data_IF_869101887728
#
_entry.id   IF_869101887728
#
_cell.length_a   1.000
_cell.length_b   1.000
_cell.length_c   1.000
_cell.angle_alpha   90.00
_cell.angle_beta   90.00
_cell.angle_gamma   90.00
#
_symmetry.space_group_name_H-M   'P 1'
#
loop_
_entity.id
_entity.type
_entity.pdbx_description
1 polymer ?
#
# COMPACT_ATOMS: atom_id res chain seq x y z
N UNK A 1 -29.18 -12.76 -9.93
CA UNK A 1 -29.08 -13.50 -8.78
C UNK A 1 -29.30 -12.58 -7.33
N UNK A 2 -28.61 -11.62 -8.13
CA UNK A 2 -28.27 -10.18 -6.77
C UNK A 2 -27.76 -9.48 -7.30
N UNK A 3 -27.65 -7.95 -6.07
CA UNK A 3 -26.95 -6.94 -6.21
C UNK A 3 -25.88 -7.19 -5.09
N UNK A 4 -24.98 -6.10 -5.93
CA UNK A 4 -23.82 -5.67 -4.67
C UNK A 4 -23.80 -4.55 -4.20
N UNK A 5 -23.93 -4.63 -3.18
CA UNK A 5 -24.57 -4.03 -2.06
C UNK A 5 -22.85 -2.90 -1.51
N UNK A 6 -21.97 -3.36 -1.32
CA UNK A 6 -20.91 -2.70 -1.18
C UNK A 6 -19.67 -3.24 -2.51
N UNK A 7 -18.89 -2.19 -3.07
CA UNK A 7 -18.22 -2.05 -4.02
C UNK A 7 -16.49 -1.24 -4.10
N UNK A 8 -15.59 -1.26 -4.54
CA UNK A 8 -14.46 -0.45 -4.26
C UNK A 8 -14.41 0.27 -5.48
N UNK A 9 -15.11 0.82 -6.23
CA UNK A 9 -15.36 1.39 -7.54
C UNK A 9 -15.70 2.63 -6.73
N UNK A 10 -15.22 3.62 -8.36
CA UNK A 10 -15.31 5.37 -7.90
C UNK A 10 -16.26 5.58 -7.13
N UNK A 11 -16.43 5.64 -5.84
CA UNK A 11 -17.53 5.78 -5.12
C UNK A 11 -17.74 5.01 -4.01
N UNK A 12 -16.77 5.08 -3.11
CA UNK A 12 -16.81 4.31 -1.65
C UNK A 12 -17.75 3.41 -0.88
N UNK A 13 -18.72 4.50 -0.96
CA UNK A 13 -19.99 4.33 -0.51
C UNK A 13 -21.20 4.84 -1.29
N UNK A 14 -22.57 3.97 -1.60
CA UNK A 14 -23.54 4.32 -2.08
C UNK A 14 -23.72 5.60 -1.04
N UNK A 15 -24.83 6.24 -1.33
CA UNK A 15 -25.58 7.14 -0.27
C UNK A 15 -26.66 6.25 0.22
N UNK A 16 -26.93 6.25 1.33
CA UNK A 16 -27.93 5.76 2.74
C UNK A 16 -28.80 5.28 2.04
N UNK A 17 -29.26 6.57 1.03
CA UNK A 17 -30.73 6.22 0.85
C UNK A 17 -30.70 5.14 0.05
N UNK A 18 -29.77 5.72 -1.09
CA UNK A 18 -29.95 4.29 -2.26
C UNK A 18 -29.44 2.94 -1.63
N UNK A 19 -28.75 2.48 -0.74
CA UNK A 19 -28.20 1.69 0.18
C UNK A 19 -29.27 0.77 0.38
N UNK A 20 -29.95 1.68 0.91
CA UNK A 20 -31.31 1.06 1.61
C UNK A 20 -32.37 0.64 0.62
N UNK A 21 -32.67 1.46 -0.38
CA UNK A 21 -33.29 1.07 -1.25
C UNK A 21 -32.62 -0.24 -2.13
N UNK A 22 -31.47 -0.33 -2.24
CA UNK A 22 -31.31 -1.11 -3.00
C UNK A 22 -31.22 -2.97 -2.19
N UNK A 23 -31.29 -2.81 -0.82
CA UNK A 23 -31.40 -3.52 0.11
C UNK A 23 -33.04 -3.77 0.05
N UNK A 24 -33.94 -3.32 0.30
CA UNK A 24 -35.11 -3.31 0.54
C UNK A 24 -35.32 -4.44 -0.67
N UNK A 25 -34.76 -3.97 -1.92
CA UNK A 25 -35.51 -4.57 -3.37
C UNK A 25 -35.13 -5.87 -3.13
N UNK A 26 -34.03 -6.23 -2.90
CA UNK A 26 -33.04 -7.44 -2.76
C UNK A 26 -33.83 -8.28 -1.49
N UNK A 27 -34.27 -8.07 -0.49
CA UNK A 27 -35.01 -8.70 0.71
C UNK A 27 -36.37 -8.89 -0.24
N UNK A 28 -37.31 -7.29 -0.95
CA UNK A 28 -38.28 -8.29 -0.77
C UNK A 28 -38.42 -8.91 -2.20
N UNK A 29 -37.40 -9.32 -3.46
CA UNK A 29 -37.71 -9.96 -3.98
C UNK A 29 -36.84 -11.00 -4.16
N UNK A 30 -36.32 -11.89 -2.65
CA UNK A 30 -35.50 -13.18 -2.51
C UNK A 30 -33.90 -12.68 -3.27
N UNK A 31 -33.37 -11.94 -3.40
CA UNK A 31 -32.18 -11.43 -3.87
C UNK A 31 -30.83 -11.79 -3.20
N UNK A 32 -29.95 -12.49 -3.76
CA UNK A 32 -28.96 -11.97 -2.88
C UNK A 32 -28.04 -10.72 -3.32
N UNK A 33 -27.39 -10.68 -1.59
CA UNK A 33 -26.38 -9.48 -1.34
C UNK A 33 -25.62 -9.64 -1.45
N UNK A 34 -24.27 -9.34 -2.25
CA UNK A 34 -23.17 -9.52 -2.32
C UNK A 34 -21.86 -8.15 -2.14
N UNK A 35 -21.09 -8.65 -1.83
CA UNK A 35 -19.97 -7.39 -1.64
C UNK A 35 -18.56 -8.09 -2.57
N UNK A 36 -18.02 -7.31 -2.93
CA UNK A 36 -17.27 -7.45 -4.16
C UNK A 36 -16.32 -6.50 -4.17
N UNK A 37 -14.51 -6.79 -4.11
CA UNK A 37 -13.68 -5.89 -3.91
C UNK A 37 -13.29 -5.05 -5.03
N UNK A 38 -13.74 -5.18 -6.28
CA UNK A 38 -13.55 -5.00 -7.41
C UNK A 38 -11.75 -4.42 -7.61
N UNK A 39 -11.19 -5.93 -7.77
CA UNK A 39 -10.33 -5.94 -7.92
C UNK A 39 -9.30 -5.01 -8.79
N UNK A 40 -8.75 -4.14 -8.39
CA UNK A 40 -7.80 -3.03 -9.24
C UNK A 40 -6.40 -2.37 -8.53
N UNK A 41 -6.56 -3.15 -7.00
CA UNK A 41 -5.51 -3.03 -6.37
C UNK A 41 -5.52 -3.25 -5.09
N UNK A 42 -4.17 -3.12 -4.25
CA UNK A 42 -3.97 -4.04 -2.78
C UNK A 42 -4.95 -2.92 -2.15
N UNK A 43 -5.39 -1.74 -2.22
CA UNK A 43 -6.58 -0.56 -1.64
C UNK A 43 -7.59 -1.24 -1.43
N UNK A 44 -7.83 -2.59 -2.68
CA UNK A 44 -9.29 -2.72 -2.36
C UNK A 44 -9.49 -4.61 -2.04
N UNK A 45 -8.44 -5.10 -2.16
CA UNK A 45 -8.63 -6.52 -1.17
C UNK A 45 -8.72 -6.82 0.32
N UNK A 46 -8.61 -5.51 0.68
CA UNK A 46 -9.21 -5.50 2.07
C UNK A 46 -10.59 -4.86 2.52
N UNK A 47 -11.36 -4.39 1.61
CA UNK A 47 -12.48 -3.52 1.62
C UNK A 47 -14.07 -4.38 1.73
N UNK A 48 -13.69 -5.31 1.54
CA UNK A 48 -14.86 -6.61 1.63
C UNK A 48 -15.16 -7.75 1.63
N UNK A 49 -15.47 -8.57 2.02
CA UNK A 49 -15.59 -10.02 2.59
C UNK A 49 -17.80 -10.44 2.20
N UNK A 50 -17.54 -11.43 1.82
CA UNK A 50 -18.71 -12.43 2.15
C UNK A 50 -18.50 -13.56 2.79
N UNK A 51 -19.27 -13.38 4.21
CA UNK A 51 -19.34 -14.60 5.27
C UNK A 51 -20.35 -15.23 5.14
N UNK A 52 -20.00 -17.01 5.01
CA UNK A 52 -20.81 -17.99 4.61
C UNK A 52 -21.07 -18.44 5.90
N UNK A 53 -21.96 -18.96 6.48
CA UNK A 53 -22.09 -20.07 7.74
C UNK A 53 -22.15 -21.44 6.73
N UNK A 54 -21.44 -21.93 7.30
CA UNK A 54 -21.37 -23.56 6.56
C UNK A 54 -21.04 -24.28 7.61
N UNK A 55 -21.84 -25.44 8.31
CA UNK A 55 -21.62 -26.01 9.30
C UNK A 55 -20.92 -27.30 9.28
N UNK A 56 -19.63 -27.37 9.73
CA UNK A 56 -18.71 -28.77 9.79
C UNK A 56 -17.58 -27.97 8.76
N UNK A 57 -17.58 -27.02 8.19
CA UNK A 57 -16.61 -27.02 6.83
C UNK A 57 -15.23 -27.04 7.00
N UNK A 58 -14.51 -27.08 8.55
CA UNK A 58 -13.45 -27.32 9.07
C UNK A 58 -12.62 -28.76 8.75
N UNK A 59 -13.80 -29.60 8.78
CA UNK A 59 -13.64 -31.09 8.60
C UNK A 59 -14.01 -31.53 6.76
N UNK A 60 -14.53 -30.72 6.16
CA UNK A 60 -14.93 -30.73 4.51
C UNK A 60 -13.29 -30.83 3.76
N UNK A 61 -13.29 -31.62 2.61
CA UNK A 61 -12.60 -31.68 1.66
C UNK A 61 -12.86 -30.40 0.55
N UNK A 62 -12.16 -29.88 -0.30
CA UNK A 62 -12.12 -28.84 -1.38
C UNK A 62 -13.81 -29.05 -2.42
N UNK A 63 -14.11 -30.08 -2.40
CA UNK A 63 -14.80 -30.02 -3.66
C UNK A 63 -16.10 -30.11 -2.62
N UNK A 64 -16.10 -30.53 -1.34
CA UNK A 64 -17.04 -30.32 -0.23
C UNK A 64 -17.71 -29.06 -0.23
N UNK A 65 -16.40 -28.53 -0.13
CA UNK A 65 -16.69 -26.87 0.49
C UNK A 65 -17.31 -26.42 -0.61
N UNK A 66 -16.83 -26.36 -1.65
CA UNK A 66 -17.23 -26.17 -3.13
C UNK A 66 -18.69 -25.35 -3.22
N UNK A 67 -19.34 -27.59 -2.97
CA UNK A 67 -20.75 -27.49 -3.47
C UNK A 67 -21.54 -26.93 -1.91
N UNK A 68 -20.92 -26.61 -0.86
CA UNK A 68 -21.56 -26.25 0.44
C UNK A 68 -22.02 -24.72 0.21
N UNK A 69 -20.69 -23.92 -0.47
CA UNK A 69 -20.73 -22.55 -0.51
C UNK A 69 -21.99 -22.29 -1.86
N UNK A 70 -21.64 -23.58 -3.03
CA UNK A 70 -22.60 -22.82 -4.36
C UNK A 70 -24.36 -23.47 -3.92
N UNK A 71 -24.35 -23.96 -3.22
CA UNK A 71 -25.51 -24.75 -2.60
C UNK A 71 -26.48 -23.67 -1.37
N UNK A 72 -25.71 -22.91 -0.43
CA UNK A 72 -26.05 -21.88 -0.09
C UNK A 72 -26.09 -20.10 -0.85
N UNK A 73 -25.27 -20.42 -1.83
CA UNK A 73 -25.68 -19.32 -3.38
C UNK A 73 -26.73 -19.82 -3.64
N UNK A 74 -26.93 -20.84 -4.51
CA UNK A 74 -28.10 -21.27 -5.63
C UNK A 74 -29.73 -21.02 -4.81
N UNK A 75 -29.70 -21.08 -3.35
CA UNK A 75 -30.66 -21.24 -2.35
C UNK A 75 -30.98 -20.01 -1.85
N UNK A 76 -30.07 -19.05 -2.53
CA UNK A 76 -30.96 -17.24 -1.74
C UNK A 76 -30.17 -17.43 -0.33
N UNK A 77 -29.95 -17.86 0.51
CA UNK A 77 -30.53 -17.92 1.77
C UNK A 77 -29.51 -16.90 2.30
N UNK A 78 -29.66 -15.83 2.49
CA UNK A 78 -29.33 -14.48 3.17
C UNK A 78 -29.15 -14.49 4.77
N UNK A 79 -29.95 -15.46 5.14
CA UNK A 79 -30.18 -15.73 6.48
C UNK A 79 -28.33 -16.77 7.27
N UNK A 80 -27.61 -17.15 5.91
CA UNK A 80 -26.36 -17.68 5.96
C UNK A 80 -24.82 -17.18 5.45
N UNK A 81 -25.47 -15.72 4.82
CA UNK A 81 -24.73 -14.85 4.14
C UNK A 81 -24.33 -13.89 4.85
N UNK A 82 -23.36 -13.00 5.24
CA UNK A 82 -23.16 -11.66 5.87
C UNK A 82 -21.83 -11.04 5.56
N UNK A 83 -22.57 -9.56 4.71
CA UNK A 83 -21.41 -8.78 3.69
C UNK A 83 -20.57 -8.16 5.16
N UNK A 84 -19.17 -8.43 5.18
CA UNK A 84 -18.32 -8.03 6.00
C UNK A 84 -17.51 -6.32 5.67
N UNK A 85 -17.84 -5.54 5.87
CA UNK A 85 -17.44 -4.38 5.98
C UNK A 85 -15.95 -3.71 6.06
N UNK A 86 -15.04 -3.54 5.85
CA UNK A 86 -13.85 -2.98 6.49
C UNK A 86 -14.21 -1.57 6.35
N UNK A 87 -14.43 -0.91 7.80
CA UNK A 87 -14.39 0.93 7.80
C UNK A 87 -13.65 1.24 8.68
N UNK A 88 -12.34 0.86 8.42
CA UNK A 88 -11.34 1.61 9.46
C UNK A 88 -10.43 2.71 8.65
N UNK A 89 -10.52 2.94 7.44
CA UNK A 89 -10.01 4.25 6.84
C UNK A 89 -10.76 4.70 6.23
N UNK A 90 -11.01 6.42 6.87
CA UNK A 90 -11.02 7.32 5.85
C UNK A 90 -10.78 7.84 4.96
N UNK A 91 -11.23 7.43 3.51
CA UNK A 91 -10.68 7.95 2.18
C UNK A 91 -10.13 9.56 2.43
N UNK A 92 -8.71 9.43 2.51
CA UNK A 92 -7.86 10.66 2.21
C UNK A 92 -8.14 11.08 1.11
N UNK A 93 -8.71 12.62 1.47
CA UNK A 93 -9.18 13.96 0.45
C UNK A 93 -8.24 13.77 -0.90
N UNK A 94 -8.51 13.74 -1.78
CA UNK A 94 -7.80 13.48 -2.94
C UNK A 94 -7.35 15.51 -3.29
N UNK A 95 -7.87 16.25 -2.23
CA UNK A 95 -7.74 17.56 -2.69
C UNK A 95 -6.50 18.04 -2.03
N UNK A 96 -6.20 17.03 -0.86
CA UNK A 96 -4.88 17.22 0.24
C UNK A 96 -4.44 16.81 -0.33
N UNK A 97 -3.73 15.78 -1.63
CA UNK A 97 -2.68 14.95 -1.75
C UNK A 97 -1.23 15.44 -1.10
N UNK A 98 -0.86 16.99 -1.29
CA UNK A 98 0.38 17.26 -1.20
C UNK A 98 0.24 17.38 0.55
N UNK A 99 -0.18 16.94 1.71
CA UNK A 99 -0.11 16.87 2.75
C UNK A 99 -0.42 15.46 3.23
N UNK A 100 -0.54 14.22 2.37
CA UNK A 100 -1.02 12.75 2.70
C UNK A 100 0.34 12.20 2.89
N UNK A 101 1.94 12.96 3.23
CA UNK A 101 3.07 12.28 3.62
C UNK A 101 2.62 12.49 5.13
N UNK A 102 2.43 14.20 5.36
CA UNK A 102 2.37 14.36 6.55
C UNK A 102 1.30 13.21 7.57
N UNK A 103 0.12 13.64 6.92
CA UNK A 103 -1.27 12.59 7.37
C UNK A 103 -1.03 10.76 7.87
N UNK A 104 -0.20 10.51 6.76
CA UNK A 104 0.35 8.96 6.75
C UNK A 104 1.32 9.20 7.74
N UNK A 105 2.51 9.89 7.71
CA UNK A 105 3.52 9.80 9.34
C UNK A 105 2.17 9.96 10.69
N UNK A 106 1.26 10.46 10.75
CA UNK A 106 0.23 10.76 12.01
C UNK A 106 -0.18 9.24 12.31
N UNK A 107 -1.09 9.15 11.17
CA UNK A 107 -1.76 7.87 11.21
C UNK A 107 -0.91 6.45 11.50
N UNK A 108 0.05 6.46 10.98
CA UNK A 108 1.26 5.57 11.26
C UNK A 108 1.42 5.45 12.87
N UNK A 109 1.80 6.61 13.14
CA UNK A 109 1.80 6.84 15.00
C UNK A 109 0.66 6.18 16.03
N UNK A 110 -0.21 6.97 15.32
CA UNK A 110 -1.65 6.46 15.74
C UNK A 110 -1.95 5.44 15.78
N UNK A 111 -1.33 4.29 15.16
CA UNK A 111 -1.53 2.75 15.17
C UNK A 111 -0.98 2.13 15.72
N UNK A 112 0.30 2.42 16.45
CA UNK A 112 1.20 2.20 17.21
C UNK A 112 0.87 1.73 18.64
N UNK A 113 1.62 -0.08 18.93
CA UNK A 113 1.06 -0.69 20.42
C UNK A 113 1.90 -0.02 21.27
N UNK A 114 2.09 -0.21 22.30
CA UNK A 114 2.83 0.18 23.45
C UNK A 114 4.53 -0.50 23.13
N UNK A 115 4.33 -1.96 22.55
CA UNK A 115 5.61 -2.32 22.42
C UNK A 115 6.66 -1.29 21.23
N UNK A 116 5.41 -1.24 20.06
CA UNK A 116 6.34 -0.35 18.85
C UNK A 116 6.82 0.90 19.41
N UNK A 117 5.97 1.63 20.37
CA UNK A 117 6.37 3.09 20.96
C UNK A 117 7.79 2.58 21.53
N UNK A 118 7.47 1.86 22.42
CA UNK A 118 9.37 1.75 23.21
C UNK A 118 10.20 1.53 22.36
N UNK A 119 10.11 0.57 20.87
CA UNK A 119 11.10 0.67 20.13
C UNK A 119 11.41 1.44 19.54
N UNK A 120 10.49 2.55 19.41
CA UNK A 120 10.79 3.96 18.34
C UNK A 120 12.02 5.01 19.20
N UNK A 121 11.40 5.09 21.07
CA UNK A 121 12.32 5.84 21.57
C UNK A 121 13.61 4.91 21.61
N UNK A 122 13.37 3.65 21.63
CA UNK A 122 15.19 3.14 21.47
C UNK A 122 15.80 3.09 20.66
N UNK A 123 15.07 2.99 18.86
CA UNK A 123 15.55 3.73 17.83
C UNK A 123 15.77 5.60 17.97
N UNK A 124 15.11 6.25 18.79
CA UNK A 124 15.70 7.62 18.47
C UNK A 124 16.92 8.09 19.56
N UNK A 125 17.56 6.94 20.59
CA UNK A 125 18.43 6.81 21.61
C UNK A 125 19.20 6.43 20.54
N UNK A 126 19.28 5.22 19.97
CA UNK A 126 20.34 5.00 18.54
C UNK A 126 20.69 6.02 18.05
N UNK A 127 19.94 6.36 17.10
CA UNK A 127 20.06 7.83 15.95
C UNK A 127 20.77 8.54 16.79
N UNK A 128 20.75 9.11 17.84
CA UNK A 128 21.09 10.17 18.68
C UNK A 128 22.20 10.03 19.57
N UNK A 129 22.45 8.43 19.59
CA UNK A 129 24.23 8.13 19.75
C UNK A 129 25.05 7.85 19.03
N UNK A 130 24.34 7.45 17.87
CA UNK A 130 24.88 7.68 16.23
C UNK A 130 25.45 9.08 15.79
N UNK A 131 24.56 9.96 15.94
CA UNK A 131 24.45 11.48 15.66
C UNK A 131 26.12 11.90 16.60
N UNK A 132 25.75 11.64 18.08
CA UNK A 132 26.94 12.22 17.94
C UNK A 132 28.11 11.81 18.12
N UNK A 133 28.60 10.64 17.78
CA UNK A 133 29.75 9.54 17.71
C UNK A 133 30.06 9.79 15.81
N UNK A 134 29.27 9.68 15.12
CA UNK A 134 29.62 10.37 13.94
C UNK A 134 29.69 12.01 13.88
N UNK A 135 29.16 12.79 14.43
CA UNK A 135 29.17 14.43 14.35
C UNK A 135 30.86 14.50 15.11
N UNK A 136 31.19 13.80 16.42
CA UNK A 136 32.57 14.16 16.38
C UNK A 136 33.84 13.44 15.37
N UNK A 137 33.38 12.43 15.27
CA UNK A 137 34.47 11.52 13.65
C UNK A 137 34.58 11.65 12.87
N UNK A 138 33.43 12.47 12.49
CA UNK A 138 32.85 13.26 10.49
C UNK A 138 33.31 14.61 10.40
N UNK A 139 34.23 15.11 10.22
CA UNK A 139 34.82 16.28 9.41
C UNK A 139 33.53 16.64 8.25
N UNK A 140 32.93 17.46 7.92
CA UNK A 140 31.68 17.94 7.10
C UNK A 140 31.67 17.23 5.61
N UNK A 141 32.77 17.29 5.14
CA UNK A 141 33.21 16.49 3.84
C UNK A 141 32.49 14.58 4.15
N UNK A 142 32.62 13.59 5.04
CA UNK A 142 32.38 12.60 5.29
C UNK A 142 31.39 12.76 5.60
N UNK A 143 30.39 13.09 6.10
CA UNK A 143 28.69 13.08 6.11
C UNK A 143 28.55 13.50 4.65
N UNK A 144 28.71 14.09 4.09
CA UNK A 144 28.26 14.57 2.79
C UNK A 144 28.14 13.26 1.64
N UNK A 145 29.60 12.54 1.70
CA UNK A 145 29.87 11.72 0.97
C UNK A 145 29.22 10.05 1.80
N UNK A 146 28.70 10.01 2.99
CA UNK A 146 27.93 9.13 2.90
C UNK A 146 26.35 9.59 2.74
N UNK A 147 25.73 10.49 2.60
CA UNK A 147 24.61 10.86 2.27
C UNK A 147 24.50 10.49 0.42
N UNK A 148 25.46 11.20 -0.03
CA UNK A 148 25.49 10.52 -1.47
C UNK A 148 25.67 9.08 -2.11
N UNK A 149 26.51 8.31 -1.14
CA UNK A 149 26.85 7.02 -1.33
C UNK A 149 25.39 5.85 -0.93
N UNK A 150 24.44 6.87 -0.06
CA UNK A 150 23.57 6.58 0.44
C UNK A 150 21.98 6.54 -0.72
N UNK A 151 22.15 8.01 -0.84
CA UNK A 151 21.54 8.38 -2.31
C UNK A 151 21.22 7.44 -3.72
N UNK A 152 22.77 7.16 -4.01
CA UNK A 152 23.26 6.17 -4.87
C UNK A 152 22.38 5.04 -5.08
N UNK A 153 22.85 4.44 -3.57
CA UNK A 153 22.62 3.18 -3.22
C UNK A 153 20.96 3.17 -3.11
N UNK A 154 20.48 3.30 -2.61
CA UNK A 154 18.61 4.15 -2.87
C UNK A 154 18.37 4.12 -4.37
N UNK A 155 19.10 5.05 -5.18
CA UNK A 155 18.45 5.04 -6.37
C UNK A 155 18.35 3.88 -7.28
N UNK A 156 19.92 2.78 -6.87
CA UNK A 156 19.68 1.93 -7.51
C UNK A 156 18.64 0.73 -7.49
N UNK A 157 18.52 0.28 -5.77
CA UNK A 157 17.30 -0.13 -5.18
C UNK A 157 16.21 -0.02 -5.79
N UNK A 158 15.71 1.26 -6.12
CA UNK A 158 14.65 1.90 -7.06
C UNK A 158 14.51 1.46 -7.92
N UNK A 159 15.43 1.79 -9.07
CA UNK A 159 15.48 1.11 -10.43
C UNK A 159 15.57 -0.23 -10.67
N UNK A 160 16.25 -0.77 -9.60
CA UNK A 160 16.45 -2.51 -9.71
C UNK A 160 14.70 -3.17 -9.17
N UNK A 161 14.09 -2.69 -8.63
CA UNK A 161 13.06 -2.90 -8.33
C UNK A 161 12.01 -2.23 -9.05
N UNK A 162 11.89 -1.44 -9.59
CA UNK A 162 11.34 -1.39 -10.70
C UNK A 162 11.34 -2.18 -11.77
N UNK A 163 12.58 -2.53 -12.35
CA UNK A 163 12.72 -3.26 -13.29
C UNK A 163 12.17 -4.63 -13.13
N UNK A 164 12.37 -5.08 -12.01
CA UNK A 164 11.73 -6.39 -11.25
C UNK A 164 10.28 -6.44 -11.75
N UNK A 165 9.46 -5.22 -11.33
CA UNK A 165 8.38 -5.35 -11.45
C UNK A 165 7.72 -5.02 -12.52
N UNK A 166 8.50 -4.48 -13.69
CA UNK A 166 8.43 -4.41 -14.90
C UNK A 166 7.91 -6.03 -16.02
N UNK A 167 9.31 -6.93 -15.68
CA UNK A 167 9.67 -7.88 -15.39
C UNK A 167 8.62 -8.59 -15.30
N UNK A 168 7.53 -9.01 -14.09
CA UNK A 168 6.67 -9.32 -13.83
C UNK A 168 5.04 -9.01 -13.86
N UNK A 169 5.27 -7.32 -14.71
CA UNK A 169 3.92 -6.83 -15.17
C UNK A 169 3.75 -7.70 -16.54
N UNK A 170 4.55 -7.89 -17.30
CA UNK A 170 4.72 -8.35 -18.57
C UNK A 170 4.43 -9.86 -18.53
N UNK A 171 3.83 -10.71 -17.28
CA UNK A 171 3.46 -11.66 -17.43
C UNK A 171 2.10 -11.88 -16.75
N UNK A 172 1.68 -10.54 -16.51
CA UNK A 172 0.49 -10.38 -15.79
C UNK A 172 -0.75 -9.32 -16.61
N UNK A 173 -0.11 -9.06 -17.59
CA UNK A 173 -0.92 -7.85 -18.24
C UNK A 173 -2.30 -7.72 -18.64
N UNK A 174 -2.62 -9.00 -18.43
CA UNK A 174 -4.31 -8.74 -18.26
C UNK A 174 -4.89 -9.09 -17.35
N UNK A 175 -4.44 -9.10 -16.09
CA UNK A 175 -5.19 -9.28 -14.85
C UNK A 175 -4.62 -8.33 -14.03
N UNK A 176 -3.86 -7.37 -14.01
CA UNK A 176 -3.26 -6.43 -12.91
C UNK A 176 -2.00 -5.34 -13.38
N UNK A 177 -2.33 -3.83 -13.73
CA UNK A 177 -1.76 -2.96 -13.55
C UNK A 177 -1.25 -2.78 -12.42
N UNK A 178 -1.21 -3.35 -11.98
CA UNK A 178 -0.21 -2.59 -10.09
C UNK A 178 1.07 -2.64 -10.81
N UNK A 179 1.76 -4.05 -11.22
CA UNK A 179 3.08 -4.30 -10.85
C UNK A 179 3.68 -3.07 -12.41
N UNK A 180 3.02 -2.56 -13.24
CA UNK A 180 3.17 -1.68 -14.40
C UNK A 180 3.25 -0.38 -13.37
N UNK A 181 2.34 0.16 -12.63
CA UNK A 181 2.43 1.25 -12.34
C UNK A 181 3.42 1.74 -11.31
N UNK A 182 3.21 0.58 -10.42
CA UNK A 182 4.05 1.03 -9.06
C UNK A 182 5.85 0.50 -10.21
N UNK A 183 6.73 0.00 -10.88
CA UNK A 183 7.13 -0.47 -11.60
C UNK A 183 7.90 1.03 -12.22
N UNK A 184 6.49 1.64 -13.01
CA UNK A 184 7.02 3.40 -13.60
C UNK A 184 7.15 4.09 -12.70
N UNK A 185 6.49 4.18 -11.06
CA UNK A 185 6.62 5.24 -10.62
C UNK A 185 8.48 4.86 -9.78
N UNK A 186 8.75 3.67 -9.53
CA UNK A 186 10.44 3.04 -8.56
C UNK A 186 11.26 4.11 -9.84
N UNK A 187 10.88 3.23 -11.62
CA UNK A 187 11.03 3.69 -12.40
C UNK A 187 12.12 5.53 -12.19
N UNK A 188 11.22 5.92 -12.73
CA UNK A 188 10.83 7.70 -12.28
C UNK A 188 11.67 8.07 -11.39
N UNK A 189 11.37 7.91 -10.06
CA UNK A 189 11.47 8.21 -8.93
C UNK A 189 13.56 7.74 -8.77
N UNK A 190 13.78 6.37 -9.33
CA UNK A 190 14.94 6.30 -9.17
C UNK A 190 16.14 6.78 -10.10
N UNK A 191 15.48 7.07 -11.38
CA UNK A 191 16.06 7.83 -12.45
C UNK A 191 16.38 9.08 -11.58
N UNK A 192 15.35 9.81 -11.43
CA UNK A 192 15.56 11.44 -11.07
C UNK A 192 16.44 11.23 -9.70
N UNK A 193 16.48 10.14 -8.98
CA UNK A 193 17.20 10.65 -7.42
C UNK A 193 18.93 10.19 -8.12
N UNK A 194 18.53 9.04 -9.08
CA UNK A 194 20.31 9.00 -9.67
C UNK A 194 20.80 10.08 -10.31
N UNK A 195 20.04 10.81 -11.19
CA UNK A 195 21.10 12.23 -11.97
C UNK A 195 21.14 12.76 -10.57
N UNK A 196 20.16 13.46 -9.83
CA UNK A 196 20.26 13.80 -8.49
C UNK A 196 21.66 13.94 -8.18
N UNK A 197 22.21 12.22 -7.76
CA UNK A 197 23.25 12.08 -7.25
C UNK A 197 24.73 12.17 -7.60
N UNK A 198 24.25 12.35 -8.97
CA UNK A 198 25.54 12.65 -9.99
C UNK A 198 25.73 13.69 -10.46
N UNK A 199 24.79 14.47 -9.89
CA UNK A 199 24.70 16.61 -10.11
C UNK A 199 25.61 16.60 -8.83
N UNK A 200 25.60 16.26 -7.58
CA UNK A 200 25.73 16.14 -6.35
C UNK A 200 27.65 15.81 -6.82
N UNK A 201 27.99 14.66 -6.76
CA UNK A 201 28.89 13.90 -6.87
C UNK A 201 29.50 15.08 -8.10
N UNK A 202 29.12 15.07 -9.07
CA UNK A 202 30.10 16.23 -10.11
C UNK A 202 30.19 17.45 -9.26
N UNK A 203 29.66 18.15 -9.00
CA UNK A 203 29.76 19.50 -7.78
C UNK A 203 30.86 19.32 -7.09
N UNK A 204 31.13 18.32 -5.92
CA UNK A 204 32.09 17.93 -4.99
C UNK A 204 33.15 17.87 -5.94
N UNK A 205 33.48 16.86 -7.07
CA UNK A 205 34.63 16.91 -7.58
C UNK A 205 35.33 18.13 -8.72
N UNK A 206 34.69 19.13 -8.90
CA UNK A 206 34.98 20.28 -9.44
C UNK A 206 35.66 20.87 -8.45
N UNK A 207 34.64 21.20 -6.98
CA UNK A 207 35.45 21.87 -5.80
C UNK A 207 36.81 21.34 -6.12
N UNK A 208 36.66 20.26 -5.65
CA UNK A 208 38.29 19.73 -5.22
C UNK A 208 39.14 20.07 -6.15
N UNK A 209 38.73 19.42 -7.34
CA UNK A 209 39.74 20.56 -8.55
C UNK A 209 40.27 21.71 -8.33
N UNK A 210 39.14 22.66 -8.43
CA UNK A 210 39.44 24.09 -7.94
C UNK A 210 40.18 24.46 -6.80
N UNK A 211 40.08 23.62 -5.73
CA UNK A 211 40.67 23.46 -4.65
C UNK A 211 42.43 23.34 -4.64
N UNK A 212 42.57 22.01 -5.59
CA UNK A 212 44.21 21.49 -5.89
C UNK A 212 44.91 22.20 -7.08
N UNK A 213 44.12 23.63 -7.59
CA UNK A 213 45.02 23.98 -8.54
C UNK A 213 45.11 25.48 -7.55
N UNK A 214 44.66 25.95 -6.95
CA UNK A 214 44.73 26.92 -6.17
C UNK A 214 45.98 26.96 -5.11
N UNK A 215 46.24 25.77 -4.91
CA UNK A 215 47.66 25.15 -3.98
C UNK A 215 49.24 25.39 -4.80
#
# INVERSE_FOLDING_TARGET
DGFEIANQGSGLKYEQRIFSAITEACISNGLIMAGVVDYHGYGSSCFVWNALEIPGWHQMESEQKRESIMQVLRQKDMSRIRVLLYHDRKVFDRSLVLLSPLYTLVNYFRTLKGLQVLSWFLWLIILAILRNRLANRLKGNVFLRTMQSLALASSIFLLTNGILLNLKARRLTEYNDIYAEYSTILLWCGAGFLIYSFILIFIELKKIRKSNNNQ
#
